data_IF_590374141397
#
_entry.id   IF_590374141397
#
_cell.length_a   1.000
_cell.length_b   1.000
_cell.length_c   1.000
_cell.angle_alpha   90.00
_cell.angle_beta   90.00
_cell.angle_gamma   90.00
#
_symmetry.space_group_name_H-M   'P 1'
#
loop_
_entity.id
_entity.type
_entity.pdbx_description
1 polymer ?
#
# COMPACT_ATOMS: atom_id res chain seq x y z
N UNK A 1 -10.81 22.50 3.25
CA UNK A 1 -11.36 21.28 2.39
C UNK A 1 -9.89 20.47 2.25
N UNK A 2 -10.29 18.79 3.12
CA UNK A 2 -9.17 18.44 3.07
C UNK A 2 -9.39 17.25 1.49
N UNK A 3 -8.09 17.29 1.55
CA UNK A 3 -8.16 15.99 0.01
C UNK A 3 -6.71 15.59 0.32
N UNK A 4 -7.11 13.97 -0.58
CA UNK A 4 -6.27 12.32 0.33
C UNK A 4 -6.02 12.12 -1.63
N UNK A 5 -6.58 12.55 -2.64
CA UNK A 5 -6.00 11.89 -3.89
C UNK A 5 -6.35 12.76 -4.62
N UNK A 6 -5.50 13.00 -6.26
CA UNK A 6 -5.48 13.14 -7.36
C UNK A 6 -6.83 12.70 -8.35
N UNK A 7 -7.00 11.55 -8.02
CA UNK A 7 -7.37 10.95 -9.26
C UNK A 7 -8.37 9.55 -8.66
N UNK A 8 -9.42 8.97 -9.18
CA UNK A 8 -10.44 7.98 -8.47
C UNK A 8 -10.17 7.11 -7.30
N UNK A 9 -10.82 7.73 -6.21
CA UNK A 9 -10.75 7.03 -5.23
C UNK A 9 -12.28 5.88 -5.38
N UNK A 10 -12.12 4.50 -6.08
CA UNK A 10 -13.16 3.86 -5.42
C UNK A 10 -13.26 3.91 -3.85
N UNK A 11 -14.35 3.34 -3.58
CA UNK A 11 -14.19 2.69 -2.01
C UNK A 11 -12.93 2.04 -1.62
N UNK A 12 -13.22 0.80 -2.79
CA UNK A 12 -11.83 -0.36 -2.61
C UNK A 12 -10.39 0.27 -2.24
N UNK A 13 -10.05 1.54 -2.83
CA UNK A 13 -8.65 1.80 -2.27
C UNK A 13 -8.21 1.90 -1.36
N UNK A 14 -9.13 2.60 -0.28
CA UNK A 14 -9.19 3.15 1.39
C UNK A 14 -9.45 1.72 1.66
N UNK A 15 -10.31 0.72 1.47
CA UNK A 15 -10.67 -0.74 1.42
C UNK A 15 -9.59 -1.08 1.81
N UNK A 16 -8.93 -1.26 0.49
CA UNK A 16 -7.55 -2.13 0.60
C UNK A 16 -6.55 -2.21 1.15
N UNK A 17 -6.42 -0.82 1.70
CA UNK A 17 -5.48 -0.33 3.03
C UNK A 17 -6.29 -0.98 3.95
N UNK A 18 -7.32 -0.85 4.43
CA UNK A 18 -8.19 -1.34 5.92
C UNK A 18 -8.12 -2.59 6.00
N UNK A 19 -8.06 -3.86 4.56
CA UNK A 19 -7.78 -5.28 4.23
C UNK A 19 -6.57 -5.90 4.77
N UNK A 20 -5.47 -4.76 5.37
CA UNK A 20 -4.59 -5.52 5.51
C UNK A 20 -4.09 -5.40 6.97
N UNK A 21 -5.04 -4.43 7.63
CA UNK A 21 -6.09 -4.60 9.37
C UNK A 21 -5.36 -5.89 9.84
N UNK A 22 -5.09 -6.44 10.63
CA UNK A 22 -4.29 -8.02 11.60
C UNK A 22 -3.82 -8.75 10.53
N UNK A 23 -3.47 -7.96 9.31
CA UNK A 23 -2.29 -8.93 8.88
C UNK A 23 -0.87 -9.59 9.68
N UNK A 24 -0.35 -10.33 8.93
CA UNK A 24 0.72 -10.71 9.94
C UNK A 24 2.21 -11.25 8.89
N UNK A 25 3.67 -10.76 9.28
CA UNK A 25 4.33 -11.23 8.74
C UNK A 25 5.33 -12.61 9.88
N UNK A 26 5.41 -13.15 9.01
CA UNK A 26 5.25 -14.43 9.89
C UNK A 26 7.24 -15.77 9.74
N UNK A 27 7.66 -15.70 10.57
CA UNK A 27 8.75 -16.76 10.31
C UNK A 27 8.86 -17.53 10.71
N UNK A 28 9.29 -18.65 9.44
CA UNK A 28 9.24 -20.40 10.40
C UNK A 28 10.16 -21.24 10.24
N UNK A 29 11.10 -22.32 10.38
CA UNK A 29 11.85 -23.13 9.85
C UNK A 29 11.21 -24.59 9.67
N UNK A 30 9.94 -24.63 9.13
CA UNK A 30 9.04 -25.92 8.70
C UNK A 30 8.18 -24.97 7.49
N UNK A 31 8.44 -25.78 6.29
CA UNK A 31 7.76 -25.42 4.58
C UNK A 31 6.26 -25.43 4.94
N UNK A 32 5.51 -25.77 5.97
CA UNK A 32 4.22 -25.90 6.31
C UNK A 32 3.86 -24.15 7.47
N UNK A 33 5.16 -23.76 7.73
CA UNK A 33 4.61 -23.02 9.03
C UNK A 33 3.95 -23.59 10.15
N UNK A 34 3.93 -24.72 10.46
CA UNK A 34 3.81 -24.74 11.97
C UNK A 34 4.40 -24.13 13.33
N UNK A 35 5.78 -24.07 12.78
CA UNK A 35 6.37 -23.45 13.83
C UNK A 35 6.57 -21.91 13.58
N UNK A 36 5.79 -21.05 12.69
CA UNK A 36 5.23 -19.79 12.38
C UNK A 36 5.57 -19.33 13.90
N UNK A 37 6.58 -17.53 13.71
CA UNK A 37 6.58 -17.11 15.09
C UNK A 37 5.67 -15.70 13.81
N UNK A 38 5.09 -14.87 14.54
CA UNK A 38 4.72 -13.75 14.50
C UNK A 38 5.76 -12.43 14.70
N UNK A 39 6.65 -12.12 13.81
CA UNK A 39 7.33 -10.75 13.47
C UNK A 39 7.00 -9.46 13.92
N UNK A 40 5.54 -9.77 13.08
CA UNK A 40 4.75 -8.22 13.19
C UNK A 40 3.45 -8.51 12.29
N UNK A 41 2.28 -7.61 13.20
CA UNK A 41 0.86 -7.47 13.23
C UNK A 41 1.00 -6.16 12.81
N UNK A 42 0.44 -6.25 11.67
CA UNK A 42 -0.20 -4.90 11.46
C UNK A 42 -1.74 -4.47 12.34
N UNK A 43 -1.41 -3.73 13.19
CA UNK A 43 -2.84 -3.34 13.97
C UNK A 43 -2.99 -1.77 13.60
N UNK A 44 -2.42 -0.90 12.73
CA UNK A 44 -3.20 0.44 12.27
C UNK A 44 -3.04 0.02 10.13
N UNK A 45 -3.96 1.30 10.18
CA UNK A 45 -4.06 1.42 8.44
C UNK A 45 -3.06 1.99 8.19
N UNK A 46 -2.00 0.85 7.18
CA UNK A 46 -0.81 1.29 6.36
C UNK A 46 -1.20 2.80 5.77
N UNK A 47 0.10 3.29 5.68
CA UNK A 47 0.29 4.35 4.78
C UNK A 47 0.22 3.68 3.32
N UNK A 48 0.04 4.65 2.14
CA UNK A 48 -0.66 4.29 1.27
C UNK A 48 1.38 3.86 0.29
N UNK A 49 2.16 3.64 0.78
CA UNK A 49 3.47 3.99 0.29
C UNK A 49 4.33 2.86 1.53
N UNK A 50 5.51 3.13 1.59
CA UNK A 50 6.42 2.56 2.52
C UNK A 50 6.40 2.49 3.90
N UNK A 51 5.68 1.16 4.44
CA UNK A 51 5.71 1.31 5.80
C UNK A 51 7.20 0.44 6.24
N UNK A 52 7.54 1.04 7.27
CA UNK A 52 8.77 0.39 7.97
C UNK A 52 8.61 -0.08 9.41
N UNK A 53 9.38 -1.41 9.48
CA UNK A 53 8.77 -2.10 10.78
C UNK A 53 10.08 -2.65 11.19
N UNK A 54 10.32 -2.28 12.59
CA UNK A 54 11.63 -2.90 13.49
C UNK A 54 10.99 -4.46 13.68
N UNK A 55 11.63 -5.37 13.41
CA UNK A 55 11.17 -7.11 14.15
C UNK A 55 12.51 -7.39 15.44
N UNK A 56 11.99 -6.82 16.85
CA UNK A 56 12.70 -7.44 18.02
C UNK A 56 12.62 -9.29 17.97
N UNK A 57 12.96 -9.71 17.09
CA UNK A 57 13.22 -11.42 17.14
C UNK A 57 14.48 -11.97 17.12
N UNK A 58 15.36 -12.81 18.53
CA UNK A 58 16.99 -13.11 17.91
C UNK A 58 16.52 -14.16 16.98
N UNK A 59 15.37 -15.21 16.68
CA UNK A 59 15.62 -16.33 16.07
C UNK A 59 16.11 -16.31 14.51
N UNK A 60 16.47 -16.81 13.53
CA UNK A 60 16.39 -16.81 12.25
C UNK A 60 15.49 -18.02 11.95
N UNK A 61 15.16 -18.06 10.59
CA UNK A 61 14.30 -18.12 9.61
C UNK A 61 14.44 -18.91 8.40
N UNK A 62 14.26 -19.92 7.99
CA UNK A 62 14.44 -20.49 6.63
C UNK A 62 12.98 -20.19 6.01
N UNK A 63 11.94 -19.63 6.30
CA UNK A 63 10.75 -18.95 5.34
C UNK A 63 10.18 -18.29 6.46
N UNK A 64 10.04 -17.41 5.46
CA UNK A 64 9.14 -15.48 5.35
C UNK A 64 7.67 -15.44 4.99
N UNK A 65 6.93 -15.01 5.54
CA UNK A 65 5.85 -14.98 4.61
C UNK A 65 5.22 -13.56 5.29
N UNK A 66 4.18 -13.20 4.30
CA UNK A 66 3.09 -12.23 4.49
C UNK A 66 1.63 -13.11 4.32
N UNK A 67 0.63 -13.37 5.48
CA UNK A 67 -0.44 -13.31 5.57
C UNK A 67 -1.37 -12.15 5.77
N UNK A 68 -2.43 -11.98 5.02
CA UNK A 68 -3.72 -10.89 4.86
C UNK A 68 -4.74 -11.60 6.38
N UNK A 69 -5.18 -10.57 6.80
CA UNK A 69 -5.98 -11.13 8.11
C UNK A 69 -7.32 -11.91 7.36
N UNK A 70 -8.40 -12.95 8.17
CA UNK A 70 -9.16 -13.35 7.43
C UNK A 70 -10.08 -12.21 7.44
N UNK A 71 -11.01 -12.95 5.88
CA UNK A 71 -11.72 -12.17 5.28
C UNK A 71 -11.01 -11.66 3.91
N UNK A 72 -9.45 -11.83 3.86
CA UNK A 72 -9.11 -10.84 3.03
C UNK A 72 -8.36 -11.97 1.57
N UNK A 73 -8.50 -11.52 0.54
CA UNK A 73 -7.54 -12.46 -0.75
C UNK A 73 -5.91 -12.09 -0.11
N UNK A 74 -5.90 -11.45 1.08
CA UNK A 74 -4.21 -10.95 1.21
C UNK A 74 -3.16 -10.07 0.40
N UNK A 75 -4.29 -8.98 -0.31
CA UNK A 75 -3.47 -8.33 -0.96
C UNK A 75 -2.20 -7.25 -0.82
N UNK A 76 -1.09 -7.10 -1.30
CA UNK A 76 -0.18 -6.54 -1.08
C UNK A 76 0.86 -6.47 -2.13
N UNK A 77 1.52 -5.08 -2.39
CA UNK A 77 2.38 -5.20 -3.27
C UNK A 77 3.73 -5.36 -3.21
N UNK A 78 4.36 -4.76 -2.18
CA UNK A 78 5.08 -5.61 -2.13
C UNK A 78 5.89 -5.44 -0.49
N UNK A 79 6.27 -7.04 -0.27
CA UNK A 79 6.98 -7.33 1.31
C UNK A 79 8.64 -7.35 1.07
N UNK A 80 9.12 -6.63 1.72
CA UNK A 80 11.13 -7.01 1.83
C UNK A 80 11.42 -7.11 3.38
N UNK A 81 12.05 -7.98 3.37
CA UNK A 81 13.00 -8.40 4.85
C UNK A 81 14.70 -8.03 4.74
N UNK A 82 14.95 -7.36 5.46
CA UNK A 82 16.20 -6.99 6.45
C UNK A 82 16.98 -7.71 6.92
N UNK A 83 18.29 -8.02 7.05
CA UNK A 83 18.94 -8.64 8.04
C UNK A 83 19.15 -7.54 9.16
N UNK A 84 19.98 -8.17 9.97
CA UNK A 84 20.94 -7.06 11.21
C UNK A 84 21.77 -6.30 10.62
N UNK A 85 22.96 -5.98 9.34
CA UNK A 85 23.19 -4.97 9.13
C UNK A 85 22.65 -4.57 7.98
N UNK A 86 21.21 -4.42 7.68
CA UNK A 86 20.24 -3.66 6.94
C UNK A 86 20.33 -4.44 5.52
N UNK A 87 20.57 -5.47 5.14
CA UNK A 87 20.73 -5.79 3.72
C UNK A 87 19.19 -6.63 3.41
N UNK A 88 18.93 -6.51 1.94
CA UNK A 88 17.65 -6.98 1.93
C UNK A 88 18.10 -8.74 1.82
N UNK A 89 16.79 -9.75 2.38
CA UNK A 89 17.04 -10.92 2.20
C UNK A 89 16.18 -11.40 1.48
N UNK A 90 16.79 -11.94 0.61
CA UNK A 90 16.68 -12.51 -1.12
C UNK A 90 16.07 -14.19 -0.84
N UNK A 91 15.30 -14.78 -1.48
CA UNK A 91 15.09 -16.09 -1.52
C UNK A 91 13.73 -16.63 -2.75
N UNK A 92 13.86 -17.68 -3.08
CA UNK A 92 13.03 -18.42 -3.62
C UNK A 92 11.27 -17.75 -3.31
N UNK A 93 10.39 -17.37 -3.99
CA UNK A 93 8.84 -17.49 -3.97
C UNK A 93 8.59 -17.99 -3.93
N UNK A 94 7.91 -18.18 -2.80
CA UNK A 94 6.27 -19.24 -2.14
C UNK A 94 5.86 -18.59 -2.04
N UNK A 95 4.18 -19.48 -1.88
CA UNK A 95 2.91 -18.83 -1.75
C UNK A 95 1.45 -19.78 -2.24
N UNK A 96 0.54 -19.32 -2.02
CA UNK A 96 -0.72 -19.37 -2.71
C UNK A 96 -1.29 -19.36 -3.75
N UNK A 97 -1.66 -20.12 -4.59
CA UNK A 97 -1.46 -19.63 -6.16
C UNK A 97 -2.75 -18.02 -5.74
N UNK A 98 -2.92 -17.55 -7.51
CA UNK A 98 -3.42 -16.76 -7.56
C UNK A 98 -4.66 -16.82 -8.10
N UNK A 99 -5.59 -15.75 -8.01
CA UNK A 99 -7.29 -15.93 -8.48
C UNK A 99 -7.37 -16.06 -9.55
N UNK A 100 -6.54 -15.73 -10.71
CA UNK A 100 -6.58 -16.05 -12.18
C UNK A 100 -5.63 -16.73 -12.73
N UNK A 101 -5.91 -18.00 -13.29
CA UNK A 101 -5.15 -19.05 -14.43
C UNK A 101 -3.68 -18.63 -14.36
N UNK A 102 -2.98 -18.59 -13.37
CA UNK A 102 -1.63 -18.78 -12.92
C UNK A 102 -0.09 -17.43 -13.38
N UNK A 103 -0.50 -16.03 -14.14
CA UNK A 103 0.74 -15.19 -14.09
C UNK A 103 0.42 -13.80 -13.76
N UNK A 104 -0.48 -13.38 -13.31
CA UNK A 104 -0.90 -11.83 -13.15
C UNK A 104 -0.69 -11.00 -11.58
N UNK A 105 -1.41 -11.59 -10.78
CA UNK A 105 -1.40 -11.49 -9.64
C UNK A 105 -0.64 -12.55 -8.43
N UNK A 106 0.23 -13.27 -9.19
CA UNK A 106 1.14 -14.41 -8.15
C UNK A 106 2.20 -14.31 -6.95
N UNK A 107 2.44 -14.78 -6.60
CA UNK A 107 3.15 -14.36 -5.10
C UNK A 107 4.65 -13.59 -5.55
N UNK A 108 5.02 -14.22 -6.47
CA UNK A 108 6.43 -13.41 -7.55
C UNK A 108 6.21 -11.55 -7.67
N UNK A 109 5.33 -11.51 -7.27
CA UNK A 109 4.63 -9.84 -7.54
C UNK A 109 5.14 -8.92 -6.29
N UNK A 110 4.85 -9.87 -5.10
CA UNK A 110 5.10 -9.36 -3.58
C UNK A 110 6.88 -8.82 -3.68
N UNK A 111 7.80 -9.45 -4.36
CA UNK A 111 9.45 -9.28 -4.75
C UNK A 111 9.64 -9.07 -6.05
N UNK A 112 9.00 -8.37 -7.08
CA UNK A 112 9.73 -8.16 -7.83
C UNK A 112 9.99 -6.18 -8.67
N UNK A 113 9.86 -5.47 -7.03
CA UNK A 113 10.00 -4.68 -6.73
C UNK A 113 9.64 -3.01 -7.40
N UNK A 114 8.31 -3.78 -7.98
CA UNK A 114 7.01 -2.78 -8.51
C UNK A 114 5.99 -2.31 -7.54
N UNK A 115 5.95 -1.09 -6.89
CA UNK A 115 4.50 -0.53 -6.12
C UNK A 115 3.46 -0.68 -6.88
N UNK A 116 3.67 -1.19 -8.61
CA UNK A 116 2.27 -0.83 -9.64
C UNK A 116 1.77 -2.32 -9.60
N UNK A 117 2.64 -3.55 -9.59
CA UNK A 117 2.11 -4.66 -9.16
C UNK A 117 1.83 -5.32 -7.69
N UNK A 118 0.90 -6.31 -7.98
CA UNK A 118 0.33 -7.03 -6.29
C UNK A 118 0.17 -8.70 -6.67
N UNK A 119 0.15 -9.10 -5.37
CA UNK A 119 -0.31 -10.90 -5.37
C UNK A 119 -1.69 -9.85 -4.95
N UNK A 120 -2.52 -10.61 -5.39
CA UNK A 120 -3.72 -11.04 -4.64
C UNK A 120 -4.77 -12.34 -4.77
N UNK A 121 -4.76 -12.82 -3.97
CA UNK A 121 -5.06 -14.55 -4.14
C UNK A 121 -6.67 -15.01 -4.55
N UNK A 122 -7.02 -15.86 -4.77
CA UNK A 122 -8.61 -16.66 -5.07
C UNK A 122 -9.68 -16.58 -4.07
N UNK A 123 -9.01 -17.53 -2.77
CA UNK A 123 -9.95 -17.64 -1.99
C UNK A 123 -9.21 -16.50 -0.70
N UNK A 124 -10.20 -16.31 -0.13
CA UNK A 124 -10.18 -15.56 1.56
C UNK A 124 -10.00 -16.68 2.22
N UNK A 125 -9.15 -16.03 3.34
CA UNK A 125 -8.42 -16.51 4.47
C UNK A 125 -7.22 -17.83 4.86
N UNK A 126 -7.10 -17.91 3.64
CA UNK A 126 -5.69 -19.15 3.44
C UNK A 126 -4.63 -19.03 2.44
N UNK A 127 -4.62 -18.00 2.30
CA UNK A 127 -3.46 -16.80 1.15
C UNK A 127 -2.45 -15.96 1.77
N UNK A 128 -1.46 -16.38 1.21
CA UNK A 128 -0.14 -15.69 1.48
C UNK A 128 1.06 -15.75 0.93
N UNK A 129 1.91 -14.75 0.66
CA UNK A 129 3.37 -15.18 -0.01
C UNK A 129 4.30 -15.16 0.72
N UNK A 130 5.80 -15.28 0.38
CA UNK A 130 6.59 -15.49 0.68
C UNK A 130 7.95 -15.50 0.10
N UNK A 131 8.91 -15.78 1.02
CA UNK A 131 10.62 -16.42 0.43
C UNK A 131 10.55 -17.74 1.07
N UNK A 132 11.44 -18.81 0.44
CA UNK A 132 12.41 -19.37 1.15
C UNK A 132 13.33 -19.50 0.65
N UNK A 133 14.53 -19.18 2.07
CA UNK A 133 15.57 -18.66 1.86
C UNK A 133 16.47 -20.12 1.53
N UNK A 134 17.82 -19.74 0.79
CA UNK A 134 18.99 -20.46 1.09
C UNK A 134 19.39 -20.99 2.12
N UNK A 135 19.74 -19.99 3.34
CA UNK A 135 20.36 -20.04 4.69
C UNK A 135 19.07 -19.48 5.23
N UNK A 136 19.13 -20.07 6.75
CA UNK A 136 18.48 -19.39 7.75
C UNK A 136 18.53 -18.25 8.19
N UNK A 137 18.06 -17.40 8.13
CA UNK A 137 18.50 -16.06 8.34
C UNK A 137 17.17 -14.86 9.48
N UNK A 138 18.47 -13.91 10.13
CA UNK A 138 17.18 -13.16 11.35
C UNK A 138 16.79 -12.09 10.63
N UNK A 139 15.87 -11.72 10.85
CA UNK A 139 14.91 -10.65 10.11
C UNK A 139 15.02 -9.26 11.42
N UNK A 140 15.41 -8.15 11.20
CA UNK A 140 16.05 -7.08 11.68
C UNK A 140 14.73 -6.12 11.62
N UNK A 141 14.32 -6.18 10.18
CA UNK A 141 13.12 -5.08 10.02
C UNK A 141 12.21 -5.68 8.60
N UNK A 142 11.24 -4.95 8.69
CA UNK A 142 10.48 -4.99 7.18
C UNK A 142 10.18 -4.01 6.80
N UNK A 143 9.53 -3.70 5.40
CA UNK A 143 9.42 -2.94 5.18
C UNK A 143 8.21 -3.53 3.50
N UNK A 144 6.78 -3.00 4.13
CA UNK A 144 5.91 -3.55 3.41
C UNK A 144 5.00 -2.25 2.24
N UNK A 145 4.47 -2.43 1.61
CA UNK A 145 3.65 -1.26 0.57
C UNK A 145 2.27 -2.09 0.30
N UNK A 146 1.78 -1.43 0.89
CA UNK A 146 0.14 -1.63 0.20
C UNK A 146 -0.01 -1.95 -1.23
N UNK A 147 -1.26 -2.38 -1.82
CA UNK A 147 -2.23 -2.59 -3.02
C UNK A 147 -2.55 -1.34 -3.05
N UNK A 148 -1.84 -0.13 -3.77
CA UNK A 148 -2.79 0.89 -3.90
C UNK A 148 -2.55 1.44 -5.54
N UNK A 149 -3.47 2.35 -5.95
CA UNK A 149 -3.38 3.05 -7.68
C UNK A 149 -2.01 4.24 -7.60
N UNK A 150 -1.24 4.49 -6.73
CA UNK A 150 -0.76 5.57 -6.30
C UNK A 150 -0.86 6.90 -6.56
N UNK A 151 -1.87 7.15 -6.85
CA UNK A 151 -3.21 8.21 -6.61
C UNK A 151 -3.24 9.27 -5.64
N UNK A 152 -2.81 8.41 -4.40
CA UNK A 152 -2.89 9.32 -3.13
C UNK A 152 -1.80 10.34 -3.29
N UNK A 153 -2.50 11.80 -2.33
CA UNK A 153 -1.62 12.71 -2.17
C UNK A 153 -0.22 12.07 -1.38
N UNK A 154 0.98 12.56 -2.19
CA UNK A 154 2.44 12.53 -1.14
C UNK A 154 3.19 13.19 -0.76
N UNK A 155 3.54 13.08 -0.09
CA UNK A 155 4.50 14.11 1.12
C UNK A 155 5.62 14.65 -0.11
N UNK A 156 5.90 15.71 0.15
CA UNK A 156 7.29 16.01 -0.88
C UNK A 156 6.39 16.74 -2.11
N UNK A 157 5.81 16.31 -2.57
CA UNK A 157 4.99 16.57 -3.82
C UNK A 157 4.13 18.10 -3.91
N UNK A 158 4.75 18.36 -5.08
CA UNK A 158 3.79 20.34 -5.27
C UNK A 158 2.72 19.77 -6.02
N UNK A 159 1.04 20.34 -5.22
CA UNK A 159 0.21 20.38 -5.61
C UNK A 159 -0.50 21.36 -6.12
N UNK A 160 -1.18 21.80 -7.09
CA UNK A 160 -2.41 22.66 -6.87
C UNK A 160 -3.81 22.36 -6.98
N UNK A 161 -4.29 23.15 -6.24
CA UNK A 161 -6.00 22.74 -6.32
C UNK A 161 -6.81 24.24 -6.88
N UNK A 162 -6.70 23.55 -8.66
CA UNK A 162 -8.21 24.41 -9.16
C UNK A 162 -9.40 24.70 -8.89
N UNK A 163 -10.17 25.34 -8.87
CA UNK A 163 -11.71 25.86 -9.13
C UNK A 163 -12.48 26.30 -10.01
N UNK A 164 -13.33 25.44 -10.83
CA UNK A 164 -14.34 25.90 -11.76
C UNK A 164 -14.82 26.77 -11.74
N UNK A 165 -14.85 28.30 -11.70
CA UNK A 165 -16.00 29.38 -11.52
C UNK A 165 -16.29 30.30 -12.82
N UNK A 166 -17.40 30.92 -13.30
CA UNK A 166 -17.54 31.29 -14.36
C UNK A 166 -17.10 31.21 -15.65
N UNK A 167 -17.20 29.99 -15.90
CA UNK A 167 -16.20 29.66 -17.47
C UNK A 167 -15.06 29.36 -16.68
N UNK A 168 -14.01 29.12 -16.21
CA UNK A 168 -12.58 28.91 -15.75
C UNK A 168 -12.58 28.69 -14.75
N UNK A 169 -11.19 27.99 -14.86
CA UNK A 169 -10.41 27.53 -13.57
C UNK A 169 -9.56 28.55 -12.86
N UNK A 170 -10.14 28.42 -11.44
CA UNK A 170 -8.99 29.46 -10.28
C UNK A 170 -8.28 28.31 -9.92
N UNK A 171 -7.09 29.80 -9.61
CA UNK A 171 -5.89 28.66 -8.60
C UNK A 171 -6.55 29.08 -6.94
N UNK A 172 -6.81 27.68 -6.42
CA UNK A 172 -6.92 28.11 -4.64
C UNK A 172 -4.99 27.80 -4.44
N UNK A 173 -3.97 28.26 -4.80
CA UNK A 173 -3.08 28.13 -4.46
C UNK A 173 -2.53 26.80 -4.71
N UNK A 174 -0.65 26.58 -4.30
CA UNK A 174 0.05 25.67 -4.56
C UNK A 174 0.68 25.05 -2.94
N UNK A 175 0.78 23.94 -2.92
CA UNK A 175 0.85 23.63 -1.64
C UNK A 175 2.03 22.03 -1.57
N UNK A 176 3.45 21.87 -0.85
CA UNK A 176 4.10 20.81 -0.82
C UNK A 176 3.44 20.29 0.39
N UNK A 177 2.50 19.07 0.89
CA UNK A 177 2.17 18.49 2.02
C UNK A 177 3.31 17.71 2.57
N UNK A 178 3.93 17.57 4.00
CA UNK A 178 4.14 16.91 4.84
C UNK A 178 3.87 15.46 5.25
N UNK A 179 2.45 14.95 4.75
CA UNK A 179 1.22 14.11 5.12
C UNK A 179 0.90 13.37 3.86
N UNK A 180 -0.12 12.63 4.17
CA UNK A 180 -0.55 11.75 2.55
C UNK A 180 -2.23 12.44 2.40
N UNK A 181 -2.21 14.18 2.75
CA UNK A 181 -3.29 15.05 2.55
C UNK A 181 -2.64 16.38 2.50
N UNK A 182 -4.23 17.12 2.00
CA UNK A 182 -3.86 18.17 1.83
C UNK A 182 -4.86 19.39 2.04
N UNK A 183 -4.72 20.32 2.89
CA UNK A 183 -5.61 21.22 3.67
C UNK A 183 -5.60 22.40 3.48
N UNK A 184 -6.74 22.78 2.19
CA UNK A 184 -6.85 24.36 1.54
C UNK A 184 -8.05 24.98 2.56
N UNK A 185 -7.77 26.09 2.86
CA UNK A 185 -8.34 27.10 3.33
C UNK A 185 -9.49 28.01 2.46
N UNK A 186 -10.49 28.55 3.21
CA UNK A 186 -11.36 29.73 2.05
C UNK A 186 -11.74 28.92 0.52
N UNK A 187 -11.89 27.71 0.43
CA UNK A 187 -12.24 27.16 -0.71
C UNK A 187 -13.96 27.21 -1.15
N UNK A 188 -14.42 27.97 -1.88
CA UNK A 188 -15.51 27.79 -2.42
C UNK A 188 -16.83 26.34 -2.42
N UNK A 189 -17.76 26.43 -2.12
CA UNK A 189 -18.62 25.01 -1.93
C UNK A 189 -19.29 25.02 -3.13
N UNK A 190 -19.69 24.01 -3.47
CA UNK A 190 -20.74 23.87 -4.46
C UNK A 190 -19.97 23.93 -5.83
N UNK A 191 -18.75 23.73 -6.13
CA UNK A 191 -18.07 23.93 -7.35
C UNK A 191 -17.90 22.59 -7.76
N UNK A 192 -16.41 22.91 -9.29
CA UNK A 192 -16.08 21.14 -9.72
C UNK A 192 -14.40 22.21 -9.39
N UNK A 193 -13.95 20.82 -8.60
CA UNK A 193 -12.26 20.73 -8.06
C UNK A 193 -11.56 20.35 -9.08
N UNK A 194 -10.19 20.59 -9.37
CA UNK A 194 -9.12 19.53 -10.20
C UNK A 194 -8.23 19.78 -9.22
N UNK A 195 -7.51 18.58 -8.46
CA UNK A 195 -6.11 18.82 -7.66
C UNK A 195 -5.47 18.00 -8.43
N UNK A 196 -4.18 18.97 -8.82
CA UNK A 196 -3.21 18.94 -9.84
C UNK A 196 -1.92 18.37 -8.95
N UNK A 197 -1.02 17.39 -9.23
CA UNK A 197 0.07 16.90 -9.39
C UNK A 197 0.94 17.61 -9.83
N UNK A 198 2.04 18.77 -9.79
CA UNK A 198 2.84 19.27 -10.64
C UNK A 198 4.41 18.68 -10.60
N UNK A 199 4.07 17.68 -9.96
CA UNK A 199 5.59 16.95 -9.57
C UNK A 199 5.75 15.25 -10.24
N UNK A 200 4.33 14.57 -10.25
CA UNK A 200 4.26 13.31 -10.79
C UNK A 200 3.08 13.00 -11.24
N UNK A 201 3.02 11.83 -11.98
CA UNK A 201 1.79 10.69 -12.19
C UNK A 201 1.34 12.14 -13.74
N UNK A 202 0.37 11.51 -14.11
CA UNK A 202 -0.48 11.85 -15.16
C UNK A 202 -2.25 11.76 -14.92
N UNK A 203 -2.52 10.88 -13.90
CA UNK A 203 -4.10 10.64 -13.65
C UNK A 203 -4.37 11.44 -12.63
N UNK A 204 -5.40 12.36 -13.15
CA UNK A 204 -5.85 13.62 -12.65
C UNK A 204 -7.48 13.42 -12.77
N UNK A 205 -8.38 13.94 -12.12
CA UNK A 205 -9.21 13.76 -12.12
C UNK A 205 -10.55 15.30 -11.69
N UNK A 206 -11.42 15.51 -12.49
CA UNK A 206 -12.32 16.76 -11.69
C UNK A 206 -13.01 15.80 -10.44
N UNK A 207 -13.23 16.63 -9.59
CA UNK A 207 -14.19 16.10 -8.42
C UNK A 207 -15.06 17.10 -7.66
N UNK A 208 -16.34 17.15 -6.98
CA UNK A 208 -17.07 17.70 -5.99
C UNK A 208 -16.77 17.02 -4.73
N UNK A 209 -16.97 18.42 -3.85
CA UNK A 209 -16.46 18.22 -2.32
C UNK A 209 -18.15 17.96 -1.57
N UNK A 210 -18.33 17.07 -1.25
CA UNK A 210 -19.47 16.62 -0.42
C UNK A 210 -19.37 15.90 0.54
N UNK A 211 -19.91 16.69 1.96
CA UNK A 211 -20.17 16.08 3.31
C UNK A 211 -18.65 15.93 3.96
N UNK A 212 -17.36 16.88 3.29
CA UNK A 212 -16.62 16.41 3.61
C UNK A 212 -15.43 15.39 3.10
N UNK A 213 -15.96 14.96 1.72
CA UNK A 213 -15.60 14.04 0.80
C UNK A 213 -15.09 13.83 -0.65
N UNK A 214 -14.29 13.86 -1.20
CA UNK A 214 -14.23 14.04 -2.85
C UNK A 214 -15.39 13.11 -3.75
N UNK A 215 -15.85 13.70 -4.46
CA UNK A 215 -16.74 12.86 -5.31
C UNK A 215 -16.18 12.84 -6.42
N UNK A 216 -16.30 11.88 -8.01
CA UNK A 216 -15.26 12.15 -8.95
C UNK A 216 -16.34 12.08 -10.12
N UNK A 217 -16.34 12.31 -11.38
CA UNK A 217 -16.66 12.96 -12.10
C UNK A 217 -16.05 12.54 -13.57
#
# INVERSE_FOLDING_TARGET
MHLVKKYTGTAMDRLLLDLMVQGVFEGANTPDFRDAVVLHRITEVPLPDSNWVRVNCPSEFRYLRYRGPKGSNSCIAEAMFFDADGKLIRGACIGTPSAENGKTWDCTKVYDGSKHTYFAAQDADTSWAGLQLAIPVRVSRICYIPRNDDNFVKPGDLYELLVWDRGQWYTMGRQVPDTYGLDYEGVPAGHLYWLRDLTEGVEERIFTYEQGKQVWW
#
